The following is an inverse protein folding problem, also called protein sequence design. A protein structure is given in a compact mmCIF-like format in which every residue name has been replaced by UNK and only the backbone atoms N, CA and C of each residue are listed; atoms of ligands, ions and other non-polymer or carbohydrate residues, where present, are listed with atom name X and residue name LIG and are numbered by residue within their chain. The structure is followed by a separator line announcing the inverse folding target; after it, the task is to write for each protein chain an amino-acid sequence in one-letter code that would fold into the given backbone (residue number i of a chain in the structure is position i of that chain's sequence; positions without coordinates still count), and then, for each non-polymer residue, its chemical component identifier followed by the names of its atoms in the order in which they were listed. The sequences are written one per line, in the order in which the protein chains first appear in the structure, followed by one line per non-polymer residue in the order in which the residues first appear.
data_IF_677549466697
#
_entry.id   IF_677549466697
#
_cell.length_a   1.000
_cell.length_b   1.000
_cell.length_c   1.000
_cell.angle_alpha   90.00
_cell.angle_beta   90.00
_cell.angle_gamma   90.00
#
_symmetry.space_group_name_H-M   'P 1'
#
loop_
_entity.id
_entity.type
_entity.pdbx_description
1 polymer ?
#
# COMPACT_ATOMS: atom_id res chain seq x y z
N UNK A 1 10.55 8.59 6.17
CA UNK A 1 10.42 7.42 6.36
C UNK A 1 8.77 6.52 6.30
N UNK A 2 8.15 6.56 7.06
CA UNK A 2 6.78 6.04 6.74
C UNK A 2 6.05 6.31 5.17
N UNK A 3 6.18 7.44 4.52
CA UNK A 3 6.05 7.46 2.74
C UNK A 3 6.70 6.39 2.36
N UNK A 4 7.97 6.22 2.64
CA UNK A 4 8.66 5.28 1.56
C UNK A 4 8.77 4.09 1.73
N UNK A 5 8.33 3.55 3.15
CA UNK A 5 7.84 2.15 4.03
C UNK A 5 6.57 2.26 3.08
N UNK A 6 5.85 2.83 2.57
CA UNK A 6 4.51 2.53 2.42
C UNK A 6 5.02 2.03 0.72
N UNK A 7 5.94 3.10 -0.04
CA UNK A 7 5.66 2.90 -1.30
C UNK A 7 6.80 1.56 -1.70
N UNK A 8 7.52 1.09 -0.43
CA UNK A 8 8.69 0.13 -0.98
C UNK A 8 7.96 -1.45 -0.70
N UNK A 9 6.77 -1.11 0.28
CA UNK A 9 5.84 -2.34 0.42
C UNK A 9 5.37 -2.46 -0.82
N UNK A 10 4.54 -1.39 -1.32
CA UNK A 10 3.68 -1.59 -2.95
C UNK A 10 4.31 -1.89 -4.09
N UNK A 11 5.73 -1.47 -4.10
CA UNK A 11 6.55 -1.63 -5.59
C UNK A 11 6.51 -3.39 -5.03
N UNK A 12 6.78 -3.67 -4.19
CA UNK A 12 7.51 -5.29 -4.09
C UNK A 12 6.08 -6.13 -4.14
N UNK A 13 5.09 -5.97 -3.75
CA UNK A 13 3.69 -6.37 -4.10
C UNK A 13 3.86 -6.89 -5.36
N UNK A 14 3.75 -5.12 -6.05
CA UNK A 14 3.62 -5.40 -7.81
C UNK A 14 4.53 -6.35 -7.95
N UNK A 15 5.75 -6.02 -7.39
CA UNK A 15 6.36 -7.15 -8.53
C UNK A 15 6.69 -8.70 -7.48
N UNK A 16 5.49 -9.18 -7.49
CA UNK A 16 4.92 -10.42 -6.61
C UNK A 16 5.55 -11.10 -5.63
N UNK A 17 6.36 -10.50 -4.53
CA UNK A 17 7.18 -10.77 -3.55
C UNK A 17 6.07 -11.14 -2.29
N UNK A 18 6.18 -11.98 -1.64
CA UNK A 18 5.55 -12.58 -0.49
C UNK A 18 5.74 -12.14 0.59
N UNK A 19 4.88 -11.31 1.49
CA UNK A 19 5.17 -10.95 3.23
C UNK A 19 6.15 -11.10 3.65
N UNK A 20 6.66 -12.32 4.01
CA UNK A 20 7.91 -12.70 4.27
C UNK A 20 9.40 -11.68 3.52
N UNK A 21 9.72 -12.36 2.51
CA UNK A 21 10.65 -11.72 1.80
C UNK A 21 10.61 -10.17 1.90
N UNK A 22 9.22 -9.47 1.74
CA UNK A 22 9.51 -7.85 2.46
C UNK A 22 9.63 -7.51 3.77
N UNK A 23 9.53 -8.05 4.57
CA UNK A 23 9.37 -8.08 6.00
C UNK A 23 11.07 -8.21 6.11
N UNK A 24 11.58 -9.17 5.35
CA UNK A 24 12.97 -9.86 6.10
C UNK A 24 13.97 -8.47 4.93
N UNK A 25 13.06 -7.77 3.73
CA UNK A 25 13.99 -6.94 3.32
C UNK A 25 14.07 -5.44 3.77
N UNK A 26 12.65 -5.24 4.38
CA UNK A 26 12.76 -3.72 5.12
C UNK A 26 13.27 -3.38 6.13
N UNK A 27 13.42 -5.03 7.27
CA UNK A 27 14.08 -5.14 8.05
C UNK A 27 12.22 -4.43 9.22
N UNK A 28 11.06 -4.82 8.95
CA UNK A 28 9.75 -4.72 9.48
C UNK A 28 9.63 -6.37 10.16
N UNK A 29 7.66 -6.28 10.69
CA UNK A 29 7.47 -7.52 10.73
C UNK A 29 6.60 -7.85 9.92
N UNK A 30 5.94 -9.35 9.75
CA UNK A 30 5.03 -9.56 8.90
C UNK A 30 3.81 -9.08 9.14
N UNK A 31 3.59 -8.64 10.46
CA UNK A 31 2.10 -7.65 10.85
C UNK A 31 2.36 -6.56 10.06
N UNK A 32 3.27 -5.49 10.06
CA UNK A 32 3.31 -4.44 9.69
C UNK A 32 3.25 -4.68 8.14
N UNK A 33 3.81 -5.69 7.29
CA UNK A 33 3.41 -5.48 5.86
C UNK A 33 2.40 -5.26 5.48
N UNK A 34 1.36 -6.30 6.11
CA UNK A 34 0.19 -7.15 5.85
C UNK A 34 -0.81 -5.69 6.17
N UNK A 35 -0.64 -4.83 7.28
CA UNK A 35 -1.48 -3.77 7.77
C UNK A 35 -1.15 -2.29 6.51
N UNK A 36 0.15 -2.30 6.06
CA UNK A 36 0.53 -1.36 4.91
C UNK A 36 -0.15 -1.96 3.70
N UNK A 37 0.27 -2.63 3.46
CA UNK A 37 -0.35 -3.46 2.05
C UNK A 37 -1.50 -3.02 1.98
N UNK A 38 -2.59 -3.65 3.10
CA UNK A 38 -3.92 -3.54 3.48
C UNK A 38 -4.28 -1.91 3.08
N UNK A 39 -3.77 -0.55 3.92
CA UNK A 39 -3.51 0.74 3.96
C UNK A 39 -3.15 0.78 2.27
N UNK A 40 -2.15 0.09 1.85
CA UNK A 40 -2.03 1.12 0.24
C UNK A 40 -2.87 0.61 -0.74
N UNK A 41 -4.40 -0.60 -0.38
CA UNK A 41 -5.11 -1.43 -1.31
C UNK A 41 -6.74 -0.69 -0.94
N UNK A 42 -6.38 -0.25 0.04
CA UNK A 42 -7.83 0.65 0.34
C UNK A 42 -7.57 1.94 -0.12
N UNK A 43 -5.87 3.07 -0.77
CA UNK A 43 -6.04 3.92 -1.00
C UNK A 43 -5.55 3.65 -2.87
N UNK A 44 -5.43 3.03 -3.28
CA UNK A 44 -5.24 2.18 -4.71
C UNK A 44 -7.45 2.35 -4.73
N UNK A 45 -7.88 1.98 -4.03
CA UNK A 45 -8.99 1.10 -4.80
C UNK A 45 -10.02 2.76 -4.33
N UNK A 46 -9.57 3.83 -3.20
CA UNK A 46 -9.78 5.14 -3.41
C UNK A 46 -9.93 5.67 -4.27
N UNK A 47 -8.56 5.66 -5.13
CA UNK A 47 -8.02 6.90 -6.06
C UNK A 47 -8.73 5.86 -7.20
N UNK A 48 -8.77 4.45 -7.36
CA UNK A 48 -9.89 4.47 -8.59
C UNK A 48 -11.55 4.52 -8.39
N UNK A 49 -11.91 4.50 -7.60
CA UNK A 49 -13.63 5.45 -7.33
C UNK A 49 -13.37 7.22 -7.93
N UNK A 50 -12.14 7.49 -7.37
CA UNK A 50 -12.10 8.95 -8.39
C UNK A 50 -11.71 9.07 -9.93
N UNK A 51 -10.94 8.12 -10.15
CA UNK A 51 -10.95 7.98 -11.63
C UNK A 51 -12.13 7.74 -12.25
N UNK A 52 -12.87 6.80 -11.95
CA UNK A 52 -13.98 6.39 -12.24
C UNK A 52 -15.49 7.41 -12.43
N UNK A 53 -14.63 8.83 -11.45
CA UNK A 53 -15.89 9.88 -11.35
C UNK A 53 -16.79 9.60 -10.15
N UNK A 54 -16.82 8.32 -9.41
CA UNK A 54 -17.63 8.25 -8.41
C UNK A 54 -16.86 8.62 -7.13
N UNK A 55 -16.20 9.02 -6.77
CA UNK A 55 -15.40 10.08 -5.82
C UNK A 55 -14.80 11.52 -6.08
N UNK A 56 -14.99 12.51 -5.79
CA UNK A 56 -14.32 13.45 -5.66
C UNK A 56 -12.96 13.69 -4.91
N UNK A 57 -12.04 14.27 -5.39
CA UNK A 57 -10.25 14.42 -5.10
C UNK A 57 -10.88 15.38 -3.83
N UNK A 58 -12.32 16.07 -3.20
CA UNK A 58 -11.91 16.65 -2.12
C UNK A 58 -12.37 15.21 -1.32
N UNK A 59 -13.14 14.54 -1.67
CA UNK A 59 -12.95 13.22 -0.21
C UNK A 59 -12.26 12.23 -0.06
N UNK A 60 -11.16 12.63 -0.52
CA UNK A 60 -9.87 11.94 -0.29
C UNK A 60 -8.83 12.55 1.18
N UNK A 61 -9.78 12.46 1.86
CA UNK A 61 -8.76 13.01 3.22
C UNK A 61 -8.09 12.03 4.25
#
# INVERSE_FOLDING_TARGET
MLKDLNCAVYEMRCNKYPCVEIADALHISDEDVEFIDKANQEHLAKLEMIRLGRLNLSDFN
#
